data_IF_474690926725
#
_entry.id   IF_474690926725
#
_cell.length_a   1.000
_cell.length_b   1.000
_cell.length_c   1.000
_cell.angle_alpha   90.00
_cell.angle_beta   90.00
_cell.angle_gamma   90.00
#
_symmetry.space_group_name_H-M   'P 1'
#
loop_
_entity.id
_entity.type
_entity.pdbx_description
1 polymer ?
#
# COMPACT_ATOMS: atom_id res chain seq x y z
N UNK A 1 -44.19 -17.13 -15.72
CA UNK A 1 -43.54 -15.85 -16.57
C UNK A 1 -43.14 -14.60 -14.99
N UNK A 2 -43.50 -14.29 -14.15
CA UNK A 2 -43.67 -13.30 -13.11
C UNK A 2 -42.32 -13.56 -12.45
N UNK A 3 -41.99 -14.81 -11.95
CA UNK A 3 -40.77 -15.01 -10.97
C UNK A 3 -39.59 -14.95 -11.87
N UNK A 4 -39.57 -15.14 -13.06
CA UNK A 4 -38.18 -14.70 -14.12
C UNK A 4 -38.56 -12.69 -14.34
N UNK A 5 -39.20 -12.35 -13.91
CA UNK A 5 -38.84 -10.80 -14.22
C UNK A 5 -38.67 -10.19 -12.57
N UNK A 6 -38.63 -10.56 -11.46
CA UNK A 6 -38.57 -10.38 -10.56
C UNK A 6 -36.96 -10.68 -10.47
N UNK A 7 -36.80 -11.87 -10.84
CA UNK A 7 -35.06 -12.37 -11.19
C UNK A 7 -34.15 -10.70 -11.57
N UNK A 8 -34.80 -10.88 -12.50
CA UNK A 8 -34.11 -10.10 -13.84
C UNK A 8 -34.20 -8.70 -13.43
N UNK A 9 -35.11 -8.29 -12.61
CA UNK A 9 -34.98 -7.12 -12.03
C UNK A 9 -33.98 -7.01 -10.81
N UNK A 10 -34.19 -7.89 -9.56
CA UNK A 10 -32.78 -8.14 -8.53
C UNK A 10 -31.06 -8.31 -9.54
N UNK A 11 -31.09 -8.98 -10.52
CA UNK A 11 -29.87 -8.42 -11.27
C UNK A 11 -29.47 -7.50 -11.76
N UNK A 12 -30.19 -6.53 -12.29
CA UNK A 12 -30.18 -5.16 -12.29
C UNK A 12 -29.73 -4.11 -11.46
N UNK A 13 -30.73 -4.45 -10.71
CA UNK A 13 -30.42 -3.51 -9.25
C UNK A 13 -29.12 -4.58 -8.16
N UNK A 14 -28.66 -5.54 -8.49
CA UNK A 14 -27.60 -5.76 -7.99
C UNK A 14 -26.36 -5.16 -9.01
N UNK A 15 -26.58 -5.11 -10.25
CA UNK A 15 -25.27 -4.82 -11.49
C UNK A 15 -25.32 -3.31 -10.80
N UNK A 16 -26.48 -2.29 -10.94
CA UNK A 16 -26.37 -0.85 -10.61
C UNK A 16 -25.67 -0.60 -9.15
N UNK A 17 -25.71 -1.64 -7.84
CA UNK A 17 -24.52 -1.68 -6.80
C UNK A 17 -23.51 -1.61 -6.94
N UNK A 18 -23.07 -2.88 -7.62
CA UNK A 18 -21.89 -3.19 -7.95
C UNK A 18 -20.95 -2.23 -8.82
N UNK A 19 -21.60 -1.32 -9.42
CA UNK A 19 -20.94 -0.48 -10.41
C UNK A 19 -21.01 1.13 -9.10
N UNK A 20 -21.74 1.18 -8.78
CA UNK A 20 -21.50 2.15 -7.76
C UNK A 20 -20.91 2.38 -6.82
N UNK A 21 -20.38 0.77 -6.41
CA UNK A 21 -19.54 0.29 -5.05
C UNK A 21 -17.94 0.67 -5.81
N UNK A 22 -17.76 -0.01 -7.06
CA UNK A 22 -16.62 0.35 -7.89
C UNK A 22 -16.10 1.93 -8.11
N UNK A 23 -17.07 2.67 -8.23
CA UNK A 23 -16.82 4.04 -8.84
C UNK A 23 -16.03 4.65 -7.29
N UNK A 24 -17.09 3.92 -6.08
CA UNK A 24 -16.86 4.46 -4.73
C UNK A 24 -15.12 4.57 -4.68
N UNK A 25 -14.45 2.94 -4.56
CA UNK A 25 -13.30 2.48 -5.11
C UNK A 25 -12.67 3.39 -5.29
N UNK A 26 -12.74 3.99 -6.77
CA UNK A 26 -11.57 4.57 -7.63
C UNK A 26 -11.35 5.50 -7.03
N UNK A 27 -12.48 6.64 -6.81
CA UNK A 27 -12.11 7.54 -6.04
C UNK A 27 -11.79 7.68 -4.59
N UNK A 28 -12.01 6.85 -3.47
CA UNK A 28 -10.85 6.62 -2.56
C UNK A 28 -10.01 6.37 -2.94
N UNK A 29 -9.01 5.76 -3.69
CA UNK A 29 -7.94 5.30 -4.72
C UNK A 29 -7.61 6.66 -5.08
N UNK A 30 -7.83 7.28 -5.86
CA UNK A 30 -7.61 9.20 -6.30
C UNK A 30 -7.17 9.65 -4.55
N UNK A 31 -8.19 10.07 -3.73
CA UNK A 31 -8.33 10.94 -2.57
C UNK A 31 -6.86 9.68 -1.89
N UNK A 32 -6.90 8.57 -1.89
CA UNK A 32 -5.74 8.07 -1.19
C UNK A 32 -4.23 8.97 -1.82
N UNK A 33 -4.10 8.70 -3.38
CA UNK A 33 -2.82 8.81 -3.73
C UNK A 33 -2.68 10.19 -3.74
N UNK A 34 -3.35 11.26 -3.89
CA UNK A 34 -3.33 12.40 -3.91
C UNK A 34 -2.84 13.35 -2.08
N UNK A 35 -3.69 12.71 -1.41
CA UNK A 35 -3.45 13.27 0.36
C UNK A 35 -2.15 12.04 0.72
N UNK A 36 -1.78 11.30 0.62
CA UNK A 36 -0.67 10.48 1.22
C UNK A 36 0.68 9.99 0.21
N UNK A 37 0.01 11.13 -1.24
CA UNK A 37 1.61 11.61 -1.21
C UNK A 37 2.18 10.21 -2.21
N UNK A 38 1.57 9.20 -2.56
CA UNK A 38 1.74 8.44 -3.44
C UNK A 38 2.05 8.86 -4.88
N UNK A 39 3.75 8.71 -5.02
CA UNK A 39 3.97 9.23 -6.83
C UNK A 39 3.32 8.01 -7.47
N UNK A 40 2.05 7.94 -8.55
CA UNK A 40 1.70 7.00 -9.35
C UNK A 40 2.89 6.34 -10.15
N UNK A 41 2.76 4.87 -10.30
CA UNK A 41 4.12 4.77 -10.87
C UNK A 41 4.02 4.34 -12.28
N UNK A 42 2.84 4.71 -12.78
CA UNK A 42 2.74 4.79 -14.29
C UNK A 42 2.93 5.74 -15.47
N UNK A 43 4.08 6.34 -15.56
CA UNK A 43 5.01 7.21 -15.83
C UNK A 43 6.37 6.60 -15.91
N UNK A 44 6.39 5.30 -16.81
CA UNK A 44 7.69 4.53 -16.99
C UNK A 44 7.24 3.48 -17.97
N UNK A 45 6.66 3.56 -18.74
CA UNK A 45 6.80 2.44 -20.50
C UNK A 45 8.65 3.08 -20.55
N UNK A 46 9.57 2.06 -19.79
CA UNK A 46 10.89 1.79 -20.21
C UNK A 46 11.36 0.52 -20.10
N UNK A 47 11.42 -0.52 -21.35
CA UNK A 47 11.77 -1.69 -21.52
C UNK A 47 11.50 -2.30 -20.08
N UNK A 48 11.03 -3.56 -20.19
CA UNK A 48 10.99 -4.99 -19.57
C UNK A 48 12.41 -5.56 -18.72
N UNK A 49 13.44 -4.37 -18.21
CA UNK A 49 13.83 -4.93 -17.08
C UNK A 49 14.28 -4.89 -15.80
N UNK A 50 13.81 -3.98 -15.65
CA UNK A 50 13.74 -3.77 -14.27
C UNK A 50 12.31 -4.18 -13.18
N UNK A 51 11.60 -4.96 -13.62
CA UNK A 51 10.58 -5.64 -12.53
C UNK A 51 11.02 -6.63 -11.72
N UNK A 52 12.27 -7.12 -11.31
CA UNK A 52 12.39 -7.78 -10.26
C UNK A 52 13.38 -7.25 -9.30
N UNK A 53 12.91 -5.66 -8.90
CA UNK A 53 13.87 -5.52 -7.61
C UNK A 53 12.85 -5.42 -6.48
N UNK A 54 13.27 -6.02 -6.04
CA UNK A 54 12.94 -6.37 -4.47
C UNK A 54 11.80 -6.13 -3.64
N UNK A 55 10.96 -7.39 -3.31
CA UNK A 55 10.16 -7.74 -2.25
C UNK A 55 10.92 -7.54 -0.69
N UNK A 56 11.86 -6.78 -0.55
CA UNK A 56 12.83 -6.99 0.25
C UNK A 56 12.53 -5.63 0.64
N UNK A 57 12.84 -4.99 2.30
CA UNK A 57 13.00 -3.89 2.39
C UNK A 57 14.32 -3.21 2.42
N UNK A 58 14.33 -1.70 2.07
CA UNK A 58 16.02 -1.88 1.71
C UNK A 58 16.29 -1.06 2.78
N UNK A 59 17.89 -1.58 3.65
CA UNK A 59 17.93 -0.86 4.96
C UNK A 59 18.56 0.28 4.94
N UNK A 60 17.74 0.87 5.89
CA UNK A 60 18.60 2.56 5.92
C UNK A 60 19.83 2.55 6.23
N UNK A 61 20.63 3.76 5.43
CA UNK A 61 21.99 4.44 6.15
C UNK A 61 22.20 4.65 7.25
N UNK A 62 20.91 4.95 8.04
CA UNK A 62 21.12 5.71 9.24
C UNK A 62 21.02 5.15 10.92
N UNK A 63 20.70 3.70 10.56
CA UNK A 63 20.85 2.49 11.02
C UNK A 63 19.29 2.46 11.86
N UNK A 64 18.62 3.22 11.77
CA UNK A 64 17.25 3.04 12.45
C UNK A 64 16.32 2.39 12.09
N UNK A 65 15.48 1.54 12.72
CA UNK A 65 14.44 0.15 12.74
C UNK A 65 15.09 -0.82 11.86
N UNK A 66 15.88 -1.40 12.46
CA UNK A 66 16.94 -2.37 12.52
C UNK A 66 15.99 -3.18 13.89
N UNK A 67 15.63 -2.78 14.58
CA UNK A 67 15.30 -3.83 15.97
C UNK A 67 13.82 -3.34 15.66
N UNK A 68 12.54 -4.27 15.76
CA UNK A 68 11.35 -4.04 15.90
C UNK A 68 11.00 -3.98 16.96
N UNK A 69 11.85 -3.51 18.92
CA UNK A 69 10.68 -3.45 19.70
C UNK A 69 11.61 -1.90 19.84
N UNK A 70 13.29 -1.95 19.75
CA UNK A 70 13.61 -0.66 19.50
C UNK A 70 14.23 0.03 18.44
N UNK A 71 13.65 0.82 17.82
CA UNK A 71 13.79 1.39 16.46
C UNK A 71 15.06 2.25 16.48
N UNK A 72 15.98 2.88 17.17
CA UNK A 72 16.70 3.80 17.44
C UNK A 72 18.42 2.82 17.94
N UNK A 73 18.15 1.67 18.19
CA UNK A 73 19.14 0.83 18.51
C UNK A 73 20.71 0.73 17.17
N UNK A 74 21.18 1.17 17.14
CA UNK A 74 22.31 1.36 16.51
C UNK A 74 22.11 2.08 15.47
N UNK A 75 21.30 3.39 15.88
CA UNK A 75 21.25 4.51 15.05
C UNK A 75 22.49 5.22 14.81
N UNK A 76 22.83 5.94 14.24
CA UNK A 76 23.77 7.35 13.95
C UNK A 76 23.30 8.34 14.72
N UNK A 77 24.02 8.68 16.15
CA UNK A 77 23.58 9.34 17.33
C UNK A 77 23.13 8.27 18.50
N UNK A 78 23.15 7.50 18.32
CA UNK A 78 22.13 6.41 19.45
C UNK A 78 23.66 6.43 20.29
N UNK A 79 23.87 6.63 21.64
CA UNK A 79 24.26 6.87 22.73
C UNK A 79 24.98 5.15 23.31
N UNK A 80 25.87 4.66 22.88
CA UNK A 80 26.48 3.68 23.17
C UNK A 80 26.71 3.54 24.89
N UNK A 81 25.82 2.64 25.34
CA UNK A 81 25.62 2.53 26.94
C UNK A 81 26.66 1.88 26.97
N UNK A 82 27.73 2.32 28.00
CA UNK A 82 29.11 1.89 28.83
C UNK A 82 28.86 0.93 29.41
N UNK A 83 29.60 -0.50 29.18
CA UNK A 83 29.76 -1.56 29.92
C UNK A 83 30.44 -1.51 30.55
N UNK A 84 30.48 -0.39 31.70
CA UNK A 84 31.08 -0.38 32.76
C UNK A 84 31.60 -1.78 33.60
N UNK A 85 31.88 -2.74 33.24
CA UNK A 85 32.18 -3.90 34.12
C UNK A 85 33.55 -4.25 33.94
N UNK A 86 34.76 -4.61 34.02
CA UNK A 86 35.41 -5.71 34.59
C UNK A 86 37.27 -4.31 34.84
#
# INVERSE_FOLDING_TARGET
MVGQRKEKEQAELFHGLSYKLERQVELLEYIFIYECGYSKPYENLKSGEERTHSYTEVQRYDGWFNNLAHPHWGSVGYKKENQSNS
#
